data_IF_741998060864
#
_entry.id   IF_741998060864
#
_cell.length_a   1.000
_cell.length_b   1.000
_cell.length_c   1.000
_cell.angle_alpha   90.00
_cell.angle_beta   90.00
_cell.angle_gamma   90.00
#
_symmetry.space_group_name_H-M   'P 1'
#
loop_
_entity.id
_entity.type
_entity.pdbx_description
1 polymer ?
#
# COMPACT_ATOMS: atom_id res chain seq x y z
N UNK A 1 -25.02 -5.06 3.28
CA UNK A 1 -23.50 -5.16 3.17
C UNK A 1 -23.15 -4.99 4.49
N UNK A 2 -23.25 -6.46 5.51
CA UNK A 2 -23.12 -6.57 6.78
C UNK A 2 -23.18 -8.25 7.20
N UNK A 3 -22.85 -8.86 5.99
CA UNK A 3 -23.82 -10.13 6.68
C UNK A 3 -22.17 -11.14 6.95
N UNK A 4 -20.83 -10.42 7.10
CA UNK A 4 -19.69 -11.18 7.79
C UNK A 4 -19.67 -10.73 9.37
N UNK A 5 -20.70 -10.40 9.89
CA UNK A 5 -20.39 -10.34 11.88
C UNK A 5 -20.63 -11.74 12.48
N UNK A 6 -21.80 -12.33 11.84
CA UNK A 6 -22.18 -13.41 12.58
C UNK A 6 -21.78 -14.54 13.12
N UNK A 7 -20.56 -14.65 12.49
CA UNK A 7 -19.29 -16.32 12.91
C UNK A 7 -18.22 -15.81 12.36
N UNK A 8 -17.40 -14.97 13.05
CA UNK A 8 -15.90 -14.74 12.81
C UNK A 8 -15.13 -15.84 13.55
N UNK A 9 -14.96 -16.89 13.31
CA UNK A 9 -14.31 -17.73 14.00
C UNK A 9 -12.97 -17.92 13.53
N UNK A 10 -12.63 -17.24 12.27
CA UNK A 10 -11.45 -17.23 11.91
C UNK A 10 -11.15 -15.63 11.29
N UNK A 11 -10.11 -14.85 11.73
CA UNK A 11 -9.79 -14.01 11.56
C UNK A 11 -9.19 -13.22 10.19
N UNK A 12 -8.89 -14.80 9.52
CA UNK A 12 -8.44 -14.59 7.66
C UNK A 12 -9.33 -15.41 7.07
N UNK A 13 -10.72 -15.53 7.52
CA UNK A 13 -11.56 -16.19 6.39
C UNK A 13 -11.80 -15.17 5.35
N UNK A 14 -11.65 -16.05 3.86
CA UNK A 14 -11.89 -15.53 2.65
C UNK A 14 -13.18 -15.28 1.93
N UNK A 15 -13.13 -14.65 1.13
CA UNK A 15 -14.51 -14.34 0.31
C UNK A 15 -14.32 -14.73 -1.06
N UNK A 16 -15.09 -14.67 -1.42
CA UNK A 16 -15.57 -15.37 -3.24
C UNK A 16 -14.23 -14.76 -3.57
N UNK A 17 -13.62 -13.96 -3.72
CA UNK A 17 -12.33 -13.28 -4.43
C UNK A 17 -11.35 -13.65 -3.73
N UNK A 18 -10.86 -14.37 -2.42
CA UNK A 18 -9.72 -14.74 -1.86
C UNK A 18 -9.40 -13.10 -1.14
N UNK A 19 -10.32 -12.31 -0.66
CA UNK A 19 -10.07 -11.28 0.24
C UNK A 19 -10.55 -11.41 1.52
N UNK A 20 -9.73 -11.54 2.75
CA UNK A 20 -9.83 -11.44 4.23
C UNK A 20 -9.94 -9.88 4.58
N UNK A 21 -10.71 -9.89 6.07
CA UNK A 21 -11.27 -8.71 6.18
C UNK A 21 -9.99 -7.47 6.35
N UNK A 22 -8.61 -8.28 6.84
CA UNK A 22 -7.14 -7.06 6.54
C UNK A 22 -7.68 -6.50 5.35
N UNK A 23 -7.75 -6.94 4.00
CA UNK A 23 -7.19 -6.80 2.51
C UNK A 23 -8.58 -6.17 2.12
N UNK A 24 -9.84 -6.13 2.78
CA UNK A 24 -11.10 -5.23 2.55
C UNK A 24 -10.92 -4.17 3.23
N UNK A 25 -10.30 -4.04 4.49
CA UNK A 25 -10.28 -2.74 5.42
C UNK A 25 -9.21 -2.32 4.67
N UNK A 26 -8.30 -2.67 4.43
CA UNK A 26 -6.96 -2.01 3.33
C UNK A 26 -7.61 -1.34 2.21
N UNK A 27 -8.59 -1.98 1.52
CA UNK A 27 -9.13 -1.68 -0.17
C UNK A 27 -10.30 -0.82 0.17
N UNK A 28 -10.71 -0.37 0.96
CA UNK A 28 -11.95 -0.02 1.11
C UNK A 28 -12.03 1.73 0.90
N UNK A 29 -12.56 2.34 -0.23
CA UNK A 29 -12.61 3.34 -0.34
C UNK A 29 -13.98 3.85 0.72
N UNK A 30 -13.86 4.26 1.82
CA UNK A 30 -15.24 4.24 2.67
C UNK A 30 -15.90 5.62 2.23
N UNK A 31 -15.48 6.27 0.38
CA UNK A 31 -16.95 6.86 0.26
C UNK A 31 -17.98 6.56 0.19
N UNK A 32 -19.16 6.20 1.03
CA UNK A 32 -20.41 6.35 0.50
C UNK A 32 -20.96 6.78 -0.35
N UNK A 33 -21.41 6.48 -1.44
CA UNK A 33 -21.87 7.01 -3.04
C UNK A 33 -23.19 7.62 -2.29
N UNK A 34 -23.22 8.95 -2.92
CA UNK A 34 -24.07 9.89 -1.95
C UNK A 34 -24.37 11.04 -0.91
N UNK A 35 -23.21 10.66 -0.35
CA UNK A 35 -22.76 12.00 0.23
C UNK A 35 -23.06 13.57 -0.23
N UNK A 36 -23.54 14.36 0.81
CA UNK A 36 -23.88 16.13 -0.03
C UNK A 36 -22.26 16.36 -0.08
N UNK A 37 -22.46 17.08 -1.04
CA UNK A 37 -21.45 18.00 -1.32
C UNK A 37 -21.01 18.95 -0.57
N UNK A 38 -19.93 18.15 0.64
CA UNK A 38 -19.77 19.47 2.26
C UNK A 38 -18.80 20.69 1.28
N UNK A 39 -18.77 21.63 1.60
CA UNK A 39 -18.11 22.70 1.78
C UNK A 39 -16.73 22.20 1.73
N UNK A 40 -15.62 22.56 1.50
CA UNK A 40 -14.31 22.10 1.35
C UNK A 40 -13.90 21.33 2.72
N UNK A 41 -13.87 22.54 3.42
CA UNK A 41 -13.36 22.65 5.25
C UNK A 41 -13.93 21.42 5.02
N UNK A 42 -15.10 21.22 5.65
CA UNK A 42 -15.89 20.08 5.88
C UNK A 42 -15.31 18.44 4.66
N UNK A 43 -14.94 18.43 4.04
CA UNK A 43 -14.45 17.20 3.22
C UNK A 43 -13.71 17.34 3.40
N UNK A 44 -12.37 17.99 3.75
CA UNK A 44 -10.71 17.66 4.33
C UNK A 44 -10.87 17.32 5.46
N UNK A 45 -11.68 17.48 6.29
CA UNK A 45 -11.88 17.28 7.90
C UNK A 45 -12.88 15.50 7.60
N UNK A 46 -13.38 15.44 7.15
CA UNK A 46 -14.15 14.04 6.93
C UNK A 46 -13.41 13.34 5.82
N UNK A 47 -12.34 13.48 5.39
CA UNK A 47 -11.24 12.37 4.84
C UNK A 47 -10.36 11.96 5.38
N UNK A 48 -10.18 13.11 6.68
CA UNK A 48 -9.58 12.55 7.92
C UNK A 48 -9.74 11.43 8.58
N UNK A 49 -11.13 11.94 8.88
CA UNK A 49 -11.78 11.07 10.34
C UNK A 49 -11.90 9.62 9.51
N UNK A 50 -11.86 9.58 8.23
CA UNK A 50 -12.29 7.88 7.44
C UNK A 50 -11.00 7.50 7.35
N UNK A 51 -9.75 8.12 7.12
CA UNK A 51 -8.52 7.61 7.13
C UNK A 51 -7.91 6.85 8.41
N UNK A 52 -8.15 7.96 9.55
CA UNK A 52 -7.58 7.35 11.11
C UNK A 52 -9.04 6.29 11.41
N UNK A 53 -9.97 6.14 10.95
CA UNK A 53 -11.17 5.22 11.46
C UNK A 53 -10.39 3.46 10.69
N UNK A 54 -9.84 4.19 9.08
CA UNK A 54 -9.26 3.15 8.32
C UNK A 54 -7.77 1.99 9.14
N UNK A 55 -7.27 3.22 9.39
CA UNK A 55 -6.48 2.92 10.30
C UNK A 55 -5.91 2.31 11.45
N UNK A 56 -7.15 2.67 12.19
CA UNK A 56 -7.50 1.83 13.59
C UNK A 56 -8.23 0.76 13.20
N UNK A 57 -9.21 0.38 12.52
CA UNK A 57 -9.56 -0.60 11.65
C UNK A 57 -8.20 -1.72 11.19
N UNK A 58 -7.52 -1.55 10.83
CA UNK A 58 -6.23 -1.95 9.99
C UNK A 58 -5.45 -2.77 11.57
N UNK A 59 -5.23 -1.56 12.24
CA UNK A 59 -4.03 -2.06 13.71
C UNK A 59 -4.86 -2.95 14.70
N UNK A 60 -6.62 -2.48 14.30
CA UNK A 60 -7.09 -3.87 15.53
C UNK A 60 -7.32 -5.38 15.11
N UNK A 61 -7.11 -4.99 13.54
CA UNK A 61 -7.53 -6.32 12.94
C UNK A 61 -5.73 -6.89 12.97
N UNK A 62 -4.71 -6.06 13.43
CA UNK A 62 -3.56 -6.72 12.85
C UNK A 62 -3.32 -6.95 14.73
N UNK A 63 -3.64 -6.57 15.63
CA UNK A 63 -3.65 -7.05 16.96
C UNK A 63 -4.45 -8.04 17.52
N UNK A 64 -5.64 -8.76 16.81
CA UNK A 64 -6.25 -9.23 16.86
C UNK A 64 -5.72 -10.67 15.93
N UNK A 65 -4.60 -10.43 15.37
CA UNK A 65 -4.01 -12.12 14.73
C UNK A 65 -3.93 -11.72 13.29
N UNK A 66 -4.45 -11.36 12.54
CA UNK A 66 -4.62 -11.38 11.22
C UNK A 66 -3.38 -11.33 10.53
N UNK A 67 -3.19 -12.17 9.62
CA UNK A 67 -1.93 -12.27 8.88
C UNK A 67 -1.75 -11.28 7.81
N UNK A 68 -1.34 -10.36 7.68
CA UNK A 68 -0.56 -9.17 6.56
C UNK A 68 -0.01 -9.89 5.43
N UNK A 69 0.04 -10.85 5.16
CA UNK A 69 0.40 -11.48 3.91
C UNK A 69 -0.25 -12.35 3.03
N UNK A 70 -1.35 -12.80 3.59
CA UNK A 70 -2.58 -13.04 2.63
C UNK A 70 -2.63 -12.55 1.67
N UNK A 71 -2.68 -13.11 0.30
CA UNK A 71 -2.67 -12.45 -0.64
C UNK A 71 -4.84 -12.85 -1.05
N UNK A 72 -5.05 -11.74 -1.97
CA UNK A 72 -6.17 -11.33 -2.84
C UNK A 72 -5.89 -12.98 -4.08
N UNK A 73 -7.10 -13.31 -4.69
CA UNK A 73 -7.22 -13.88 -5.46
C UNK A 73 -6.15 -13.53 -6.43
N UNK A 74 -6.10 -11.86 -6.74
CA UNK A 74 -5.02 -11.85 -7.45
C UNK A 74 -3.45 -11.81 -7.07
N UNK A 75 -3.38 -12.05 -6.26
CA UNK A 75 -1.68 -12.32 -5.77
C UNK A 75 -1.74 -10.62 -4.96
N UNK A 76 -2.47 -9.95 -4.73
CA UNK A 76 -1.98 -8.70 -4.09
C UNK A 76 -2.09 -9.22 -2.76
N UNK A 77 -1.29 -8.48 -1.47
CA UNK A 77 -1.26 -8.74 -0.40
C UNK A 77 -1.88 -7.26 0.28
N UNK A 78 -2.34 -7.04 1.72
CA UNK A 78 -2.48 -5.45 2.18
C UNK A 78 -1.51 -4.49 1.50
N UNK A 79 -0.02 -5.12 1.88
CA UNK A 79 0.68 -4.16 1.45
C UNK A 79 0.79 -3.42 -0.17
N UNK A 80 0.27 -4.61 -0.94
CA UNK A 80 0.21 -4.12 -2.43
C UNK A 80 -1.31 -3.50 -2.63
N UNK A 81 -2.08 -3.40 -2.03
CA UNK A 81 -3.55 -2.73 -1.99
C UNK A 81 -2.90 -1.33 -1.61
N UNK A 82 -2.63 -1.45 -0.13
CA UNK A 82 -1.90 0.00 0.04
C UNK A 82 -1.00 0.83 -0.47
N UNK A 83 -0.58 0.07 -1.45
CA UNK A 83 0.23 1.26 -1.96
C UNK A 83 -0.14 1.87 -3.43
N UNK A 84 -1.72 0.74 -3.71
CA UNK A 84 -2.49 1.70 -5.05
C UNK A 84 -3.66 2.14 -4.41
N UNK A 85 -3.68 2.24 -3.62
CA UNK A 85 -5.31 3.01 -2.48
C UNK A 85 -5.24 4.10 -1.90
N UNK A 86 -4.46 5.14 -2.58
CA UNK A 86 -4.42 6.85 -1.32
C UNK A 86 -4.02 7.83 -2.53
N UNK A 87 -5.37 8.86 -2.01
CA UNK A 87 -5.16 10.00 -2.54
C UNK A 87 -3.79 11.19 -1.96
N UNK A 88 -3.33 10.86 -0.92
CA UNK A 88 -1.98 11.29 -0.15
C UNK A 88 -0.85 10.26 -0.25
N UNK A 89 0.51 11.03 0.00
CA UNK A 89 1.29 9.74 0.33
C UNK A 89 1.77 9.74 1.80
N UNK A 90 1.32 10.79 2.74
CA UNK A 90 1.14 10.34 4.02
C UNK A 90 0.63 9.37 4.34
N UNK A 91 -0.58 9.17 4.17
CA UNK A 91 -1.90 8.18 4.44
C UNK A 91 -1.41 6.85 3.93
N UNK A 92 -0.90 6.73 2.36
CA UNK A 92 0.05 5.67 2.37
C UNK A 92 1.01 4.82 3.71
N UNK A 93 1.89 6.18 3.28
CA UNK A 93 3.03 5.80 4.04
C UNK A 93 2.42 4.98 5.57
N UNK A 94 1.16 6.13 6.25
CA UNK A 94 0.83 5.51 7.64
C UNK A 94 0.14 3.83 7.62
N UNK A 95 -0.51 3.61 6.18
CA UNK A 95 -0.50 1.96 6.48
C UNK A 95 0.32 1.13 6.11
N UNK A 96 1.21 1.57 4.54
CA UNK A 96 2.85 0.79 5.26
C UNK A 96 3.25 0.46 6.02
N UNK A 97 3.75 1.64 6.96
CA UNK A 97 4.55 1.26 7.69
C UNK A 97 3.57 0.29 9.27
N UNK A 98 2.48 0.54 9.07
CA UNK A 98 1.77 -0.30 10.16
C UNK A 98 1.64 -1.37 9.84
N UNK A 99 1.45 -1.95 8.27
CA UNK A 99 1.88 -3.41 7.62
C UNK A 99 2.98 -3.57 8.02
N UNK A 100 4.12 -3.03 8.11
CA UNK A 100 5.47 -3.87 7.97
C UNK A 100 5.88 -3.73 9.20
N UNK A 101 5.34 -2.85 10.30
CA UNK A 101 5.74 -3.27 11.44
C UNK A 101 4.66 -4.16 11.92
N UNK A 102 4.14 -4.92 11.33
CA UNK A 102 3.86 -6.44 11.55
C UNK A 102 3.88 -7.44 10.62
N UNK A 103 5.08 -6.99 9.98
CA UNK A 103 5.75 -8.18 9.41
C UNK A 103 5.16 -8.43 8.09
N UNK A 104 4.62 -7.50 7.32
CA UNK A 104 4.12 -7.71 5.85
C UNK A 104 5.53 -7.81 5.03
N UNK A 105 5.68 -8.54 4.06
CA UNK A 105 6.92 -8.88 3.23
C UNK A 105 6.89 -7.85 1.96
N UNK A 106 7.96 -6.68 2.51
CA UNK A 106 8.10 -6.08 1.69
C UNK A 106 7.97 -5.90 -0.02
N UNK A 107 8.64 -7.22 -0.40
CA UNK A 107 8.92 -7.42 -1.88
C UNK A 107 8.11 -8.63 -2.52
N UNK A 108 6.74 -9.03 -1.85
CA UNK A 108 5.80 -9.60 -2.34
C UNK A 108 5.33 -9.21 -3.76
N UNK A 109 5.56 -10.10 -4.69
CA UNK A 109 4.97 -10.08 -5.93
C UNK A 109 3.20 -10.56 -6.21
N UNK A 110 2.67 -9.71 -6.84
CA UNK A 110 1.12 -10.16 -7.21
C UNK A 110 1.53 -11.02 -8.41
N UNK A 111 0.11 -11.32 -8.88
CA UNK A 111 0.34 -12.37 -10.09
C UNK A 111 1.09 -11.96 -11.59
N UNK A 112 1.01 -10.75 -11.68
CA UNK A 112 1.85 -9.92 -12.78
C UNK A 112 3.36 -9.51 -12.06
N UNK A 113 3.77 -10.17 -11.04
CA UNK A 113 4.83 -9.69 -10.50
C UNK A 113 5.60 -8.51 -9.76
N UNK A 114 4.17 -7.31 -10.04
CA UNK A 114 4.44 -6.49 -9.28
C UNK A 114 4.52 -6.49 -7.90
N UNK A 115 5.75 -5.55 -7.17
CA UNK A 115 6.16 -5.24 -5.95
C UNK A 115 5.37 -4.17 -5.63
N UNK A 116 5.27 -3.73 -4.38
CA UNK A 116 4.84 -2.45 -3.79
C UNK A 116 5.68 -1.30 -3.80
N UNK A 117 6.81 -0.96 -4.49
CA UNK A 117 7.88 -0.36 -4.92
C UNK A 117 7.67 -0.01 -6.34
N UNK A 118 7.35 -0.90 -7.20
CA UNK A 118 6.92 -1.07 -8.27
C UNK A 118 5.39 -0.50 -8.77
N UNK A 119 4.38 -0.79 -8.16
CA UNK A 119 3.47 -0.03 -7.67
C UNK A 119 3.36 1.79 -7.52
N UNK A 120 3.99 1.44 -6.75
CA UNK A 120 4.36 3.18 -5.90
C UNK A 120 5.53 3.82 -7.21
N UNK A 121 6.23 2.87 -8.30
CA UNK A 121 6.35 3.87 -9.36
C UNK A 121 5.30 4.31 -10.21
N UNK A 122 4.70 3.50 -10.53
CA UNK A 122 3.80 3.63 -11.14
C UNK A 122 2.84 4.76 -11.29
N UNK A 123 2.64 4.71 -9.72
CA UNK A 123 1.44 6.13 -9.06
C UNK A 123 2.14 7.37 -8.93
N UNK A 124 3.47 8.03 -9.95
CA UNK A 124 4.24 8.90 -9.49
C UNK A 124 4.61 9.34 -7.96
N UNK A 125 4.36 8.85 -6.49
CA UNK A 125 4.52 9.07 -5.65
C UNK A 125 5.96 8.74 -4.99
N UNK A 126 7.01 9.93 -4.93
CA UNK A 126 8.22 10.02 -4.96
C UNK A 126 8.59 9.60 -2.93
N UNK A 127 7.62 9.96 -2.03
CA UNK A 127 7.74 10.04 -1.17
C UNK A 127 7.28 8.60 -0.37
N UNK A 128 6.66 8.00 -1.09
CA UNK A 128 6.21 7.01 -1.05
C UNK A 128 7.51 5.40 -1.48
N UNK A 129 7.73 5.57 -2.59
CA UNK A 129 8.80 5.34 -3.17
C UNK A 129 10.25 5.14 -2.13
N UNK A 130 10.46 6.83 -1.80
CA UNK A 130 11.45 6.68 -0.71
C UNK A 130 11.32 5.91 0.46
N UNK A 131 10.35 5.65 1.36
CA UNK A 131 9.85 5.28 1.97
C UNK A 131 10.33 3.65 2.14
N UNK A 132 9.61 3.02 0.63
CA UNK A 132 10.20 1.74 0.60
C UNK A 132 11.47 1.07 0.76
N UNK A 133 11.98 2.50 -0.23
CA UNK A 133 13.38 2.02 -0.23
C UNK A 133 14.07 2.43 1.56
N UNK A 134 14.15 2.67 2.23
CA UNK A 134 14.17 3.08 2.99
C UNK A 134 14.07 1.78 4.03
N UNK A 135 12.91 1.15 3.74
CA UNK A 135 12.23 0.08 4.80
C UNK A 135 13.27 -1.20 4.09
N UNK A 136 13.93 -1.34 3.14
CA UNK A 136 14.72 -2.35 2.57
C UNK A 136 13.84 -2.88 1.02
N UNK A 137 13.07 -2.03 0.44
CA UNK A 137 12.48 -2.51 -1.05
C UNK A 137 13.64 -2.82 -1.46
N UNK A 138 13.44 -4.27 -2.64
CA UNK A 138 14.39 -4.54 -3.50
C UNK A 138 14.01 -3.71 -4.74
N UNK A 139 14.86 -3.08 -5.42
CA UNK A 139 14.80 -2.16 -6.37
C UNK A 139 15.24 -2.92 -7.56
N UNK A 140 15.90 -3.98 -7.86
CA UNK A 140 16.07 -4.98 -8.66
C UNK A 140 15.36 -6.02 -9.36
N UNK A 141 14.48 -5.95 -8.32
CA UNK A 141 13.08 -7.23 -8.71
C UNK A 141 12.31 -6.77 -10.12
N UNK A 142 12.14 -7.30 -10.83
CA UNK A 142 11.41 -7.56 -12.30
C UNK A 142 9.97 -7.82 -12.03
N UNK A 143 8.94 -7.17 -12.68
CA UNK A 143 7.65 -8.09 -13.12
C UNK A 143 7.65 -8.60 -14.26
N UNK A 144 6.88 -9.82 -14.52
CA UNK A 144 6.65 -10.64 -15.68
C UNK A 144 6.78 -9.77 -17.17
N UNK A 145 6.68 -8.81 -17.00
CA UNK A 145 7.09 -7.66 -18.25
C UNK A 145 9.04 -7.80 -18.43
N UNK A 146 9.40 -7.80 -17.32
CA UNK A 146 11.32 -7.70 -17.32
C UNK A 146 11.30 -5.85 -16.98
N UNK A 147 10.00 -5.48 -16.02
CA UNK A 147 10.31 -4.30 -15.51
C UNK A 147 10.87 -4.32 -14.66
N UNK A 148 11.75 -3.50 -13.92
CA UNK A 148 11.98 -3.07 -12.87
C UNK A 148 11.37 -1.61 -12.66
N UNK A 149 10.86 -1.25 -10.84
CA UNK A 149 10.69 0.26 -10.61
C UNK A 149 11.21 1.24 -11.47
N UNK A 150 12.03 1.35 -12.10
CA UNK A 150 12.94 2.12 -12.30
C UNK A 150 12.25 2.18 -14.14
N UNK A 151 12.32 1.50 -14.87
CA UNK A 151 12.02 0.66 -16.12
C UNK A 151 10.52 1.51 -16.11
N UNK A 152 9.43 0.59 -15.20
CA UNK A 152 7.85 1.44 -15.03
C UNK A 152 7.92 3.10 -14.42
N UNK A 153 8.51 3.67 -14.25
CA UNK A 153 8.79 5.35 -13.65
C UNK A 153 9.04 6.23 -14.90
N UNK A 154 10.16 5.33 -15.78
CA UNK A 154 10.72 6.10 -16.90
C UNK A 154 9.58 5.76 -17.81
N UNK A 155 9.51 4.59 -18.09
CA UNK A 155 7.95 4.92 -18.76
C UNK A 155 6.81 5.43 -18.84
N UNK A 156 6.46 6.04 -17.38
CA UNK A 156 5.10 6.89 -17.21
C UNK A 156 5.95 8.12 -17.10
N UNK A 157 7.19 8.41 -17.08
CA UNK A 157 8.01 10.14 -17.76
C UNK A 157 7.40 10.87 -15.89
N UNK A 158 7.83 9.69 -15.18
CA UNK A 158 7.89 9.79 -13.46
C UNK A 158 9.07 10.61 -13.02
N UNK A 159 9.57 11.29 -13.49
CA UNK A 159 11.16 12.01 -13.44
C UNK A 159 11.56 12.43 -12.03
N UNK A 160 10.76 12.53 -11.11
CA UNK A 160 11.01 12.73 -9.52
C UNK A 160 11.42 11.30 -9.06
N UNK A 161 10.73 10.21 -9.39
CA UNK A 161 10.51 8.68 -8.84
C UNK A 161 11.70 8.15 -9.65
N UNK A 162 12.11 8.81 -10.62
CA UNK A 162 13.38 7.91 -11.28
C UNK A 162 14.64 8.53 -10.95
N UNK A 163 14.33 9.77 -10.26
CA UNK A 163 15.99 10.35 -9.69
C UNK A 163 15.97 9.49 -8.17
N UNK A 164 14.68 9.46 -7.51
CA UNK A 164 14.76 8.79 -6.35
C UNK A 164 15.53 7.31 -6.29
N UNK A 165 14.51 6.67 -7.05
CA UNK A 165 15.04 5.24 -7.17
C UNK A 165 16.26 5.10 -8.46
N UNK A 166 17.08 5.94 -9.07
CA UNK A 166 18.47 6.58 -8.91
C UNK A 166 19.86 6.74 -8.05
N UNK A 167 19.12 7.54 -7.62
CA UNK A 167 19.75 8.30 -6.13
C UNK A 167 20.44 7.36 -5.39
N UNK A 168 19.69 6.27 -5.02
CA UNK A 168 19.51 5.35 -4.22
C UNK A 168 20.65 4.55 -4.51
N UNK A 169 20.93 4.26 -5.75
CA UNK A 169 22.38 3.35 -6.65
C UNK A 169 23.42 3.75 -6.16
N UNK A 170 23.41 5.15 -5.80
CA UNK A 170 25.21 5.73 -4.89
C UNK A 170 25.56 5.34 -3.80
N UNK A 171 26.49 4.58 -3.96
CA UNK A 171 26.93 4.47 -2.19
C UNK A 171 26.67 5.72 -1.63
N UNK A 172 26.51 5.97 -0.47
CA UNK A 172 26.64 7.42 0.39
C UNK A 172 28.35 7.38 0.24
N UNK A 173 28.75 8.42 -0.40
CA UNK A 173 30.17 8.48 -0.17
C UNK A 173 30.44 9.31 1.08
N UNK A 174 30.88 8.01 1.87
CA UNK A 174 31.54 8.58 3.42
C UNK A 174 32.10 9.31 4.01
N UNK A 175 31.98 11.32 3.57
CA UNK A 175 32.97 12.21 3.79
C UNK A 175 33.43 11.74 5.59
N UNK A 176 34.55 10.89 5.02
CA UNK A 176 35.62 10.77 5.77
C UNK A 176 36.84 12.14 5.41
N UNK A 177 36.63 13.48 5.65
CA UNK A 177 37.67 13.87 5.49
C UNK A 177 38.04 15.31 6.67
#
# INVERSE_FOLDING_TARGET
>A
MLTLLTKVTDIDERNNHGETLLLLAVSSSMAEPGQPLLPEHDRVALLQKRQRARLAIVAALLAAGADPNLADAGGNTPLLRATASFHTPAHAIALLQTLLDRHARIDHQDDRGYTALMQAAKGSSAEVVEFLLVRGADRKRLNCEGLSALAIAVANHHTDVARVLRAANQPRENGNG
#
